data_IF_156912752836
#
_entry.id   IF_156912752836
#
_cell.length_a   1.000
_cell.length_b   1.000
_cell.length_c   1.000
_cell.angle_alpha   90.00
_cell.angle_beta   90.00
_cell.angle_gamma   90.00
#
_symmetry.space_group_name_H-M   'P 1'
#
loop_
_entity.id
_entity.type
_entity.pdbx_description
1 polymer ?
#
# COMPACT_ATOMS: atom_id res chain seq x y z
N UNK A 1 2.83 -23.66 -9.35
CA UNK A 1 3.73 -23.65 -8.03
C UNK A 1 4.89 -23.70 -8.36
N UNK A 2 5.95 -23.15 -8.42
CA UNK A 2 7.81 -23.03 -8.54
C UNK A 2 8.27 -23.49 -8.08
N UNK A 3 9.03 -24.47 -9.19
CA UNK A 3 9.95 -25.85 -8.69
C UNK A 3 11.06 -26.15 -9.28
N UNK A 4 12.23 -26.34 -8.31
CA UNK A 4 13.49 -26.49 -8.61
C UNK A 4 13.42 -27.64 -9.79
N UNK A 5 14.56 -28.09 -10.45
CA UNK A 5 15.32 -29.24 -11.63
C UNK A 5 14.63 -30.62 -11.12
N UNK A 6 14.67 -30.52 -9.46
CA UNK A 6 14.40 -31.77 -9.12
C UNK A 6 13.30 -31.48 -8.75
N UNK A 7 12.39 -30.75 -8.99
CA UNK A 7 10.80 -30.96 -8.43
C UNK A 7 10.44 -30.41 -7.13
N UNK A 8 11.41 -30.14 -6.40
CA UNK A 8 11.13 -29.47 -5.35
C UNK A 8 11.30 -27.63 -4.96
N UNK A 9 10.73 -27.48 -3.60
CA UNK A 9 10.33 -25.77 -3.97
C UNK A 9 11.42 -25.26 -3.97
N UNK A 10 11.93 -23.89 -4.38
CA UNK A 10 13.17 -23.51 -4.39
C UNK A 10 13.76 -23.64 -2.86
N UNK A 11 14.69 -22.87 -3.00
CA UNK A 11 15.19 -22.81 -1.53
C UNK A 11 15.91 -21.03 -1.45
N UNK A 12 14.94 -20.53 -0.72
CA UNK A 12 14.65 -18.85 -0.84
C UNK A 12 16.62 -18.45 -0.55
N UNK A 13 17.27 -18.98 0.21
CA UNK A 13 18.75 -18.48 0.32
C UNK A 13 19.49 -18.51 -0.94
N UNK A 14 19.39 -19.99 -1.21
CA UNK A 14 20.07 -20.07 -2.98
C UNK A 14 19.68 -19.09 -3.83
N UNK A 15 18.06 -18.99 -3.99
CA UNK A 15 17.74 -17.86 -4.95
C UNK A 15 17.94 -16.39 -4.87
N UNK A 16 18.14 -16.30 -3.52
CA UNK A 16 18.29 -14.81 -2.94
C UNK A 16 19.91 -14.95 -3.57
N UNK A 17 20.53 -15.20 -3.00
CA UNK A 17 22.63 -15.28 -3.65
C UNK A 17 22.15 -15.45 -4.91
N UNK A 18 21.76 -16.51 -5.47
CA UNK A 18 22.21 -16.71 -7.21
C UNK A 18 21.65 -16.01 -7.99
N UNK A 19 20.45 -15.31 -7.69
CA UNK A 19 19.43 -15.22 -8.99
C UNK A 19 19.31 -13.68 -8.22
N UNK A 20 18.83 -13.39 -7.44
CA UNK A 20 17.77 -11.83 -7.02
C UNK A 20 19.01 -11.03 -6.65
N UNK A 21 20.23 -11.33 -5.97
CA UNK A 21 21.46 -10.37 -5.98
C UNK A 21 22.12 -9.78 -7.42
N UNK A 22 22.34 -10.71 -8.05
CA UNK A 22 22.96 -10.74 -9.41
C UNK A 22 21.68 -10.00 -10.49
N UNK A 23 20.74 -10.07 -10.08
CA UNK A 23 19.69 -9.32 -10.99
C UNK A 23 19.77 -7.75 -10.37
N UNK A 24 19.74 -7.82 -9.31
CA UNK A 24 20.21 -6.33 -9.02
C UNK A 24 21.46 -5.77 -9.30
N UNK A 25 22.66 -6.40 -9.59
CA UNK A 25 23.68 -5.75 -9.92
C UNK A 25 23.78 -5.28 -11.58
N UNK A 26 22.87 -6.43 -12.44
CA UNK A 26 22.94 -6.29 -13.64
C UNK A 26 21.93 -5.15 -13.71
N UNK A 27 20.90 -4.81 -12.79
CA UNK A 27 19.94 -3.95 -13.43
C UNK A 27 20.78 -2.42 -12.76
N UNK A 28 21.68 -2.35 -12.06
CA UNK A 28 22.62 -1.20 -11.45
C UNK A 28 21.89 -0.64 -10.63
N UNK A 29 21.39 -1.92 -9.87
CA UNK A 29 20.43 -0.86 -8.59
C UNK A 29 21.17 -1.83 -7.29
N UNK A 30 20.67 -0.38 -6.35
CA UNK A 30 21.75 -1.16 -4.71
C UNK A 30 21.21 -2.38 -4.55
N UNK A 31 22.15 -2.94 -3.54
CA UNK A 31 21.18 -4.12 -2.84
C UNK A 31 20.45 -3.82 -2.22
N UNK A 32 19.17 -4.44 -2.17
CA UNK A 32 18.01 -4.63 -1.00
C UNK A 32 17.90 -6.30 -0.76
N UNK A 33 16.52 -6.07 0.10
CA UNK A 33 15.94 -7.64 0.28
C UNK A 33 15.13 -7.81 -0.28
N UNK A 34 14.86 -8.61 -1.03
CA UNK A 34 13.61 -9.58 -1.68
C UNK A 34 12.10 -9.20 -1.53
N UNK A 35 11.81 -8.84 0.26
CA UNK A 35 11.02 -8.45 0.29
C UNK A 35 10.37 -6.77 0.13
N UNK A 36 11.92 -6.09 -0.30
CA UNK A 36 11.35 -4.23 -0.03
C UNK A 36 10.59 -4.50 -1.41
N UNK A 37 10.49 -5.64 -2.32
CA UNK A 37 9.77 -5.37 -3.33
C UNK A 37 8.41 -5.47 -3.08
N UNK A 38 7.90 -6.37 -2.33
CA UNK A 38 6.03 -6.40 -1.46
C UNK A 38 6.05 -5.38 -0.94
N UNK A 39 7.06 -4.06 -0.45
CA UNK A 39 6.49 -2.78 0.59
C UNK A 39 6.71 -1.89 -0.74
N UNK A 40 7.68 -1.92 -1.65
CA UNK A 40 7.09 -1.11 -3.09
C UNK A 40 6.49 -1.18 -3.49
N UNK A 41 5.50 -2.28 -3.92
CA UNK A 41 4.42 -2.74 -4.50
C UNK A 41 3.24 -1.81 -3.24
N UNK A 42 3.37 -2.08 -2.08
CA UNK A 42 2.31 -1.34 -1.47
C UNK A 42 2.41 -0.06 -1.14
N UNK A 43 3.58 0.58 -1.49
CA UNK A 43 3.89 1.98 -1.55
C UNK A 43 3.60 2.63 -2.76
N UNK A 44 3.35 2.30 -3.69
CA UNK A 44 3.08 2.44 -5.22
C UNK A 44 1.30 2.65 -5.08
N UNK A 45 0.90 1.75 -4.53
CA UNK A 45 -1.05 1.32 -4.41
C UNK A 45 -1.49 2.73 -3.55
N UNK A 46 -0.51 2.80 -2.68
CA UNK A 46 -0.78 4.23 -1.70
C UNK A 46 -0.45 5.16 -1.99
N UNK A 47 0.75 5.58 -2.83
CA UNK A 47 0.31 6.56 -3.74
C UNK A 47 -0.68 6.85 -4.73
N UNK A 48 -0.59 5.94 -5.59
CA UNK A 48 -1.77 5.91 -6.32
C UNK A 48 -3.35 6.52 -5.50
N UNK A 49 -3.69 6.51 -4.44
CA UNK A 49 -4.32 6.88 -3.66
C UNK A 49 -5.57 6.10 -3.40
N UNK A 50 -5.09 3.93 -3.34
CA UNK A 50 -5.52 3.17 -2.62
C UNK A 50 -6.14 3.30 -1.26
N UNK A 51 -6.67 2.45 -0.96
CA UNK A 51 -7.18 2.55 1.05
C UNK A 51 -6.07 1.66 1.52
N UNK A 52 -5.84 1.75 2.54
CA UNK A 52 -5.41 0.79 2.85
C UNK A 52 -5.68 -0.32 3.64
N UNK A 53 -7.14 -0.71 3.40
CA UNK A 53 -7.96 -2.18 3.74
C UNK A 53 -7.53 -2.66 2.04
N UNK A 54 -7.75 -1.77 1.13
CA UNK A 54 -7.14 -2.80 0.11
C UNK A 54 -5.88 -3.40 -0.44
N UNK A 55 -5.37 -2.17 0.28
CA UNK A 55 -3.68 -3.01 0.21
C UNK A 55 -3.46 -3.82 1.19
N UNK A 56 -4.01 -4.19 2.38
CA UNK A 56 -4.17 -5.34 3.23
C UNK A 56 -4.43 -6.57 2.87
N UNK A 57 -5.58 -6.15 1.79
CA UNK A 57 -6.07 -7.64 1.24
C UNK A 57 -5.13 -7.98 0.25
N UNK A 58 -4.63 -7.28 -0.51
CA UNK A 58 -3.61 -7.84 -1.74
C UNK A 58 -2.51 -7.86 -0.75
N UNK A 59 -2.14 -7.37 0.07
CA UNK A 59 -1.13 -8.00 0.82
C UNK A 59 -1.29 -9.31 1.27
N UNK A 60 -2.22 -9.46 1.63
CA UNK A 60 -2.76 -10.98 2.37
C UNK A 60 -2.59 -10.57 3.73
N UNK A 61 -2.33 -8.96 4.58
CA UNK A 61 -2.05 -9.69 6.49
C UNK A 61 -3.43 -9.33 7.06
N UNK A 62 -2.87 -10.54 8.17
CA UNK A 62 -3.98 -11.10 8.64
C UNK A 62 -4.62 -10.08 9.60
N UNK A 63 -4.11 -8.79 9.59
CA UNK A 63 -4.84 -7.73 10.78
C UNK A 63 -4.86 -6.85 9.36
N UNK A 64 -5.56 -5.17 9.42
CA UNK A 64 -5.34 -3.78 9.09
C UNK A 64 -4.17 -3.28 9.69
N UNK A 65 -4.00 -3.50 11.63
CA UNK A 65 -2.88 -3.07 12.17
C UNK A 65 -1.46 -3.06 11.44
N UNK A 66 -1.12 -4.37 10.68
CA UNK A 66 0.03 -4.36 10.69
C UNK A 66 0.07 -3.61 8.91
N UNK A 67 -0.93 -3.14 8.41
CA UNK A 67 -0.84 -2.39 7.09
C UNK A 67 -1.10 -1.17 7.57
N UNK A 68 -1.41 -0.93 8.45
CA UNK A 68 -1.71 0.59 9.14
C UNK A 68 -0.25 1.13 9.79
N UNK A 69 0.35 0.23 10.48
CA UNK A 69 1.69 0.46 11.40
C UNK A 69 3.11 0.45 10.53
N UNK A 70 2.90 -0.20 9.00
CA UNK A 70 4.00 -0.06 8.54
C UNK A 70 3.79 0.85 7.31
N UNK A 71 2.52 0.96 6.81
CA UNK A 71 2.47 2.19 5.82
C UNK A 71 1.68 3.06 5.87
N UNK A 72 0.54 3.63 7.05
CA UNK A 72 0.10 4.72 7.17
C UNK A 72 0.84 6.04 7.15
N UNK A 73 1.81 6.33 7.29
CA UNK A 73 2.59 7.16 7.30
C UNK A 73 2.49 7.85 5.21
N UNK A 74 2.08 6.85 4.63
CA UNK A 74 2.23 7.20 3.03
C UNK A 74 0.99 7.85 2.78
N UNK A 75 0.03 7.73 3.25
CA UNK A 75 -1.05 8.31 2.93
C UNK A 75 -1.31 9.97 2.67
N UNK A 76 -1.83 9.77 1.48
CA UNK A 76 -1.45 11.81 1.11
C UNK A 76 -2.79 12.16 1.95
N UNK A 77 -2.20 13.50 2.74
CA UNK A 77 -3.27 14.37 3.20
C UNK A 77 -2.68 14.02 4.95
N UNK A 78 -2.05 14.66 5.57
CA UNK A 78 -1.89 15.20 6.57
C UNK A 78 -2.81 15.80 7.19
N UNK A 79 -3.44 15.62 8.11
CA UNK A 79 -5.00 15.95 8.94
C UNK A 79 -5.29 17.45 8.52
N UNK A 80 -4.33 18.66 8.52
CA UNK A 80 -4.50 20.16 7.94
C UNK A 80 -5.12 19.84 6.03
N UNK A 81 -4.62 19.23 5.44
CA UNK A 81 -5.62 18.70 4.09
C UNK A 81 -7.26 18.52 3.92
N UNK A 82 -6.97 17.49 4.85
CA UNK A 82 -8.43 17.04 4.95
C UNK A 82 -9.12 18.00 5.77
N UNK A 83 -9.07 18.77 6.75
CA UNK A 83 -9.95 19.82 7.29
C UNK A 83 -9.93 20.98 6.07
N UNK A 84 -9.05 21.01 5.70
CA UNK A 84 -9.22 22.07 4.29
C UNK A 84 -10.26 22.03 3.25
N UNK A 85 -10.70 20.75 3.17
CA UNK A 85 -11.56 20.11 2.49
C UNK A 85 -12.81 20.32 2.42
N UNK A 86 -12.81 20.45 4.01
CA UNK A 86 -14.28 20.27 4.70
C UNK A 86 -15.28 22.03 4.21
N UNK A 87 -14.45 23.14 4.12
CA UNK A 87 -15.20 24.22 3.95
C UNK A 87 -15.77 24.35 2.38
N UNK A 88 -15.28 23.38 1.60
CA UNK A 88 -15.85 22.94 -0.01
C UNK A 88 -16.61 22.48 0.04
N UNK A 89 -17.28 21.83 1.27
CA UNK A 89 -18.35 21.01 1.30
C UNK A 89 -19.64 21.82 1.24
N UNK A 90 -20.42 22.38 0.07
CA UNK A 90 -21.69 23.23 0.45
C UNK A 90 -22.39 21.82 0.62
N UNK A 91 -22.82 22.53 1.82
CA UNK A 91 -24.29 21.63 2.41
C UNK A 91 -25.67 22.40 1.38
N UNK A 92 -26.04 21.47 0.98
CA UNK A 92 -27.03 22.11 -0.16
C UNK A 92 -28.16 22.05 0.10
N UNK A 93 -28.48 23.82 0.52
CA UNK A 93 -29.49 24.42 1.22
C UNK A 93 -31.03 23.59 0.41
N UNK A 94 -31.06 22.40 1.33
CA UNK A 94 -32.39 21.79 1.54
C UNK A 94 -33.44 21.58 2.28
N UNK A 95 -32.38 21.71 3.50
CA UNK A 95 -33.25 21.05 4.73
C UNK A 95 -33.57 22.18 5.76
N UNK A 96 -33.55 23.68 4.86
CA UNK A 96 -33.87 24.91 5.92
C UNK A 96 -35.25 25.66 5.89
N UNK A 97 -36.15 24.59 4.63
CA UNK A 97 -37.68 24.90 4.29
C UNK A 97 -38.36 24.09 5.31
N UNK A 98 -38.25 23.56 6.30
CA UNK A 98 -39.32 22.71 7.10
C UNK A 98 -39.32 23.42 8.73
N UNK A 99 -38.99 24.18 8.52
CA UNK A 99 -39.33 24.86 10.33
C UNK A 99 -40.25 26.92 9.82
N UNK A 100 -40.84 26.50 8.87
CA UNK A 100 -41.51 27.79 8.93
C UNK A 100 -43.14 27.93 8.52
N UNK A 101 -43.85 26.71 9.17
CA UNK A 101 -45.23 26.49 9.96
C UNK A 101 -45.68 26.25 10.87
N UNK A 102 -45.68 27.26 11.71
CA UNK A 102 -46.69 27.14 13.07
C UNK A 102 -47.14 28.64 13.23
#
# INVERSE_FOLDING_TARGET
MFRNSRGNPPDMQNFKNRVFLKLLEKAGLRRIRFHDLRHTYASLLIQNGESLVYVKEQLGHSSIKITVDVYGHLVPGSNRQAVNRLPSLKVSQADDLRVREN
#
